data_IF_497097808844
#
_entry.id   IF_497097808844
#
_cell.length_a   1.000
_cell.length_b   1.000
_cell.length_c   1.000
_cell.angle_alpha   90.00
_cell.angle_beta   90.00
_cell.angle_gamma   90.00
#
_symmetry.space_group_name_H-M   'P 1'
#
loop_
_entity.id
_entity.type
_entity.pdbx_description
1 polymer ?
#
# COMPACT_ATOMS: atom_id res chain seq x y z
N UNK A 1 12.00 -12.79 1.36
CA UNK A 1 10.85 -13.10 0.61
C UNK A 1 9.65 -11.95 0.96
N UNK A 2 9.64 -10.95 -0.40
CA UNK A 2 9.09 -9.65 0.00
C UNK A 2 7.47 -10.20 0.66
N UNK A 3 7.70 -8.78 1.55
CA UNK A 3 6.48 -9.03 2.73
C UNK A 3 4.84 -9.06 2.22
N UNK A 4 3.86 -9.54 2.59
CA UNK A 4 2.40 -10.21 2.04
C UNK A 4 2.01 -8.75 1.38
N UNK A 5 2.21 -7.64 2.23
CA UNK A 5 1.55 -6.59 2.21
C UNK A 5 2.26 -5.88 0.86
N UNK A 6 3.74 -5.92 0.55
CA UNK A 6 3.72 -5.30 -0.33
C UNK A 6 3.59 -5.84 -1.77
N UNK A 7 3.58 -7.47 -1.92
CA UNK A 7 2.85 -8.02 -2.59
C UNK A 7 1.26 -7.91 -3.24
N UNK A 8 0.61 -7.42 -1.98
CA UNK A 8 -0.95 -6.62 -2.57
C UNK A 8 -0.71 -5.64 -3.30
N UNK A 9 0.58 -4.77 -2.65
CA UNK A 9 0.34 -3.39 -3.79
C UNK A 9 1.06 -3.82 -4.93
N UNK A 10 2.05 -4.37 -5.15
CA UNK A 10 2.48 -4.48 -6.41
C UNK A 10 1.41 -5.48 -6.94
N UNK A 11 0.37 -6.14 -6.79
CA UNK A 11 -0.48 -6.73 -7.60
C UNK A 11 -1.17 -5.74 -7.87
N UNK A 12 -1.83 -4.52 -7.11
CA UNK A 12 -2.36 -3.53 -7.23
C UNK A 12 -2.35 -2.53 -8.07
N UNK A 13 -1.27 -2.33 -8.42
CA UNK A 13 -0.34 -1.25 -9.31
C UNK A 13 -0.19 -2.04 -10.41
N UNK A 14 0.13 -3.12 -10.20
CA UNK A 14 0.18 -3.71 -11.89
C UNK A 14 -1.19 -3.88 -12.91
N UNK A 15 -2.54 -3.86 -11.62
CA UNK A 15 -3.60 -4.33 -12.43
C UNK A 15 -4.16 -2.82 -12.40
N UNK A 16 -3.15 -1.83 -12.75
CA UNK A 16 -3.23 -0.33 -12.69
C UNK A 16 -4.76 0.37 -11.78
N UNK A 17 -5.57 -0.45 -10.85
CA UNK A 17 -6.48 -0.43 -10.26
C UNK A 17 -6.59 0.47 -9.11
N UNK A 18 -5.36 1.72 -9.16
CA UNK A 18 -4.68 2.44 -7.82
C UNK A 18 -4.52 3.25 -8.17
N UNK A 19 -4.45 4.22 -9.45
CA UNK A 19 -3.71 5.50 -9.73
C UNK A 19 -2.41 6.06 -8.89
N UNK A 20 -3.42 6.53 -7.71
CA UNK A 20 -2.24 7.00 -6.47
C UNK A 20 -1.05 6.79 -6.10
N UNK A 21 -1.10 4.86 -5.77
CA UNK A 21 -0.10 3.93 -5.45
C UNK A 21 0.94 3.86 -6.74
N UNK A 22 0.18 3.67 -8.11
CA UNK A 22 1.79 3.71 -9.43
C UNK A 22 2.23 5.09 -9.85
N UNK A 23 1.72 6.36 -8.99
CA UNK A 23 2.11 7.44 -9.60
C UNK A 23 3.61 7.69 -8.07
N UNK A 24 2.80 7.09 -6.73
CA UNK A 24 3.63 7.62 -6.05
C UNK A 24 5.03 6.79 -6.66
N UNK A 25 4.72 5.27 -6.86
CA UNK A 25 6.28 4.10 -7.09
C UNK A 25 7.12 4.90 -8.42
N UNK A 26 6.01 4.89 -9.83
CA UNK A 26 6.58 6.00 -10.91
C UNK A 26 7.62 7.14 -10.17
N UNK A 27 7.20 7.82 -9.44
CA UNK A 27 7.85 8.93 -8.78
C UNK A 27 9.43 8.44 -8.16
N UNK A 28 9.26 7.59 -7.57
CA UNK A 28 10.19 6.69 -6.25
C UNK A 28 11.38 6.32 -7.38
N UNK A 29 10.78 5.60 -8.50
CA UNK A 29 11.72 4.77 -9.54
C UNK A 29 11.68 5.81 -10.70
N UNK A 30 11.26 7.22 -10.68
CA UNK A 30 12.23 7.99 -11.54
C UNK A 30 13.53 8.30 -11.57
N UNK A 31 14.33 7.93 -10.96
CA UNK A 31 15.69 8.07 -11.01
C UNK A 31 16.32 6.59 -11.01
N UNK A 32 15.29 5.93 -11.60
CA UNK A 32 16.14 4.39 -11.34
C UNK A 32 15.85 3.44 -12.34
N UNK A 33 16.50 3.59 -13.45
CA UNK A 33 16.20 2.80 -14.88
C UNK A 33 15.58 1.74 -14.79
N UNK A 34 16.30 0.38 -13.97
CA UNK A 34 15.96 -0.91 -13.67
C UNK A 34 14.68 -0.75 -12.86
N UNK A 35 14.66 -0.12 -12.26
CA UNK A 35 13.39 -0.01 -11.11
C UNK A 35 12.30 0.19 -11.59
N UNK A 36 11.98 1.36 -12.91
CA UNK A 36 11.13 1.91 -13.82
C UNK A 36 10.94 0.23 -14.55
N UNK A 37 11.80 -0.37 -15.18
CA UNK A 37 11.86 -1.43 -16.04
C UNK A 37 10.94 -2.44 -15.10
N UNK A 38 11.28 -2.85 -14.10
CA UNK A 38 10.19 -3.43 -13.10
C UNK A 38 9.17 -3.23 -13.09
N UNK A 39 8.56 -1.91 -12.89
CA UNK A 39 7.08 -1.15 -12.81
C UNK A 39 6.17 -1.39 -13.65
N UNK A 40 7.04 -1.04 -15.25
CA UNK A 40 6.57 -1.57 -16.12
C UNK A 40 6.10 -2.93 -16.84
N UNK A 41 7.09 -3.73 -16.81
CA UNK A 41 7.06 -5.01 -16.96
C UNK A 41 5.63 -6.15 -16.32
N UNK A 42 5.74 -5.21 -14.51
CA UNK A 42 4.35 -5.62 -13.86
C UNK A 42 3.21 -5.17 -14.31
N UNK A 43 3.20 -4.13 -15.35
CA UNK A 43 1.43 -3.40 -15.93
C UNK A 43 1.24 -4.26 -16.49
N UNK A 44 -0.11 -4.78 -16.47
CA UNK A 44 -1.31 -5.63 -16.51
C UNK A 44 -0.70 -7.35 -16.40
N UNK A 45 0.46 -7.23 -15.60
CA UNK A 45 0.63 -8.78 -15.28
C UNK A 45 -0.31 -9.34 -14.39
N UNK A 46 -0.59 -11.11 -14.19
CA UNK A 46 -1.29 -10.99 -12.74
C UNK A 46 -0.47 -10.99 -11.99
N UNK A 47 -1.73 -11.32 -10.81
CA UNK A 47 -1.17 -10.81 -9.14
C UNK A 47 -0.21 -11.89 -8.67
N UNK A 48 0.07 -12.94 -9.38
CA UNK A 48 0.86 -14.04 -8.61
C UNK A 48 1.86 -14.25 -9.76
N UNK A 49 1.81 -13.55 -11.04
CA UNK A 49 3.37 -13.70 -11.83
C UNK A 49 4.38 -12.97 -11.31
N UNK A 50 5.41 -13.75 -12.12
CA UNK A 50 6.82 -13.58 -11.53
C UNK A 50 7.18 -11.57 -11.29
N UNK A 51 6.47 -11.37 -12.59
CA UNK A 51 6.68 -9.50 -12.31
C UNK A 51 6.15 -8.78 -11.54
N UNK A 52 4.87 -9.21 -10.74
CA UNK A 52 4.46 -8.68 -9.51
C UNK A 52 5.38 -9.36 -7.99
N UNK A 53 6.18 -10.40 -8.37
CA UNK A 53 7.10 -11.21 -6.62
C UNK A 53 8.19 -10.12 -7.33
N UNK A 54 8.66 -9.55 -8.61
CA UNK A 54 9.74 -8.79 -8.61
C UNK A 54 9.57 -7.09 -8.30
N UNK A 55 8.65 -6.72 -8.90
CA UNK A 55 8.29 -5.35 -8.01
C UNK A 55 8.16 -5.30 -6.43
N UNK A 56 7.27 -6.47 -6.17
CA UNK A 56 7.49 -6.09 -4.53
C UNK A 56 8.60 -6.51 -3.88
N UNK A 57 9.77 -7.46 -4.44
CA UNK A 57 11.29 -7.37 -3.89
C UNK A 57 11.53 -5.42 -4.43
N UNK A 58 11.57 -5.36 -5.52
CA UNK A 58 11.95 -3.54 -5.87
C UNK A 58 11.34 -2.87 -4.73
N UNK A 59 10.49 -3.05 -4.12
CA UNK A 59 9.18 -1.58 -3.21
C UNK A 59 10.05 -2.11 -1.88
N UNK A 60 10.34 -3.32 -1.51
CA UNK A 60 11.41 -3.89 -0.34
C UNK A 60 12.52 -3.58 0.23
N UNK A 61 13.03 -3.30 -1.32
CA UNK A 61 14.83 -2.46 -1.38
C UNK A 61 14.57 -0.78 -1.12
N UNK A 62 13.32 0.10 -1.90
CA UNK A 62 13.61 1.06 -2.06
C UNK A 62 12.99 1.64 -0.48
N UNK A 63 12.15 0.96 0.01
CA UNK A 63 11.40 1.15 1.32
C UNK A 63 12.62 0.91 2.77
N UNK A 64 13.57 0.19 2.30
CA UNK A 64 14.98 0.13 3.07
C UNK A 64 15.96 1.13 2.76
N UNK A 65 15.76 1.72 1.74
CA UNK A 65 16.74 2.77 1.86
C UNK A 65 15.90 4.35 2.22
N UNK A 66 14.58 4.59 1.53
CA UNK A 66 13.85 5.42 2.17
C UNK A 66 12.25 5.03 3.09
N UNK A 67 12.78 4.76 4.42
CA UNK A 67 11.91 4.54 5.10
C UNK A 67 10.66 5.39 5.01
N UNK A 68 10.65 6.74 4.67
CA UNK A 68 9.68 7.66 4.65
C UNK A 68 9.20 7.73 3.55
N UNK A 69 9.57 6.53 2.55
CA UNK A 69 8.82 5.88 1.08
C UNK A 69 7.76 5.17 2.11
N UNK A 70 8.34 4.27 2.21
CA UNK A 70 7.59 3.04 2.80
C UNK A 70 6.73 3.70 3.32
N UNK A 71 6.44 4.53 4.76
CA UNK A 71 5.30 4.90 5.24
C UNK A 71 4.37 5.42 4.62
N UNK A 72 4.85 6.39 3.34
CA UNK A 72 3.86 6.78 2.51
C UNK A 72 2.94 5.78 1.80
N UNK A 73 3.83 4.80 1.46
CA UNK A 73 3.02 3.43 0.63
C UNK A 73 2.41 3.04 1.28
N UNK A 74 2.45 2.82 2.56
CA UNK A 74 1.36 2.19 3.59
C UNK A 74 0.37 3.13 3.72
N UNK A 75 0.39 4.64 3.91
CA UNK A 75 -0.66 5.03 3.89
C UNK A 75 -1.77 5.43 3.08
N UNK A 76 -1.19 5.44 1.30
CA UNK A 76 -1.91 5.11 0.61
C UNK A 76 -2.27 4.03 0.61
N UNK A 77 -2.10 2.77 0.76
CA UNK A 77 -3.02 1.74 0.44
C UNK A 77 -3.69 1.64 1.82
N UNK A 78 -3.38 1.71 2.88
CA UNK A 78 -4.68 2.03 3.99
C UNK A 78 -5.93 2.79 3.60
N UNK A 79 -5.70 3.99 3.02
CA UNK A 79 -6.75 4.64 2.56
C UNK A 79 -7.44 4.39 1.27
N UNK A 80 -6.80 3.49 0.02
CA UNK A 80 -7.41 2.63 -0.39
C UNK A 80 -8.33 1.90 -0.09
N UNK A 81 -7.48 1.00 0.83
CA UNK A 81 -8.25 -0.40 1.38
C UNK A 81 -9.83 0.34 2.58
N UNK A 82 -9.27 1.08 3.07
CA UNK A 82 -10.87 2.20 3.93
C UNK A 82 -11.79 2.38 2.48
N UNK A 83 -11.39 3.28 1.38
CA UNK A 83 -12.26 3.71 0.61
C UNK A 83 -12.99 2.48 -0.08
N UNK A 84 -12.53 1.32 -0.55
CA UNK A 84 -12.96 0.16 -0.96
C UNK A 84 -13.72 -0.50 -0.14
N UNK A 85 -13.44 -0.54 1.08
CA UNK A 85 -14.56 -1.03 2.23
C UNK A 85 -15.57 -0.41 2.70
N UNK A 86 -15.24 0.92 2.85
CA UNK A 86 -16.69 1.71 2.77
C UNK A 86 -17.69 1.81 1.53
N UNK A 87 -17.36 1.77 0.62
CA UNK A 87 -18.28 0.95 -0.53
C UNK A 87 -19.14 0.13 -0.02
N UNK A 88 -18.56 -0.89 0.21
CA UNK A 88 -19.45 -1.99 0.66
C UNK A 88 -20.74 -1.84 1.58
N UNK A 89 -21.09 -0.96 2.37
CA UNK A 89 -21.69 -0.25 3.79
C UNK A 89 -20.63 -0.39 5.49
N UNK A 90 -19.84 -0.47 5.34
CA UNK A 90 -18.35 -0.58 6.28
C UNK A 90 -18.59 1.08 7.31
N UNK A 91 -19.44 1.17 8.10
CA UNK A 91 -18.58 2.51 8.87
C UNK A 91 -17.48 2.66 9.28
N UNK A 92 -16.36 3.71 8.44
CA UNK A 92 -15.32 3.99 9.13
C UNK A 92 -15.14 4.71 9.81
N UNK A 93 -14.83 4.90 11.24
CA UNK A 93 -13.88 5.82 11.87
C UNK A 93 -12.87 6.46 12.17
N UNK A 94 -12.61 6.98 11.39
CA UNK A 94 -11.33 7.57 11.49
C UNK A 94 -11.47 9.09 12.69
N UNK A 95 -10.19 8.86 13.47
CA UNK A 95 -10.15 10.16 14.40
C UNK A 95 -8.64 10.47 14.02
N UNK A 96 -8.33 11.84 13.76
CA UNK A 96 -7.11 12.32 13.66
C UNK A 96 -6.94 13.54 14.68
N UNK A 97 -6.26 13.10 15.72
CA UNK A 97 -6.31 13.92 17.01
C UNK A 97 -4.97 13.54 17.84
N UNK A 98 -4.10 14.69 18.15
CA UNK A 98 -3.15 14.70 18.88
C UNK A 98 -3.32 13.68 20.46
N UNK A 99 -3.67 13.01 21.08
CA UNK A 99 -3.70 12.42 22.44
C UNK A 99 -2.47 12.09 23.23
N UNK A 100 -2.27 12.89 24.70
CA UNK A 100 -1.59 12.49 24.69
C UNK A 100 -1.67 11.22 26.55
N UNK A 101 -1.78 9.83 25.62
CA UNK A 101 -2.24 8.90 26.81
C UNK A 101 -2.21 7.68 26.10
N UNK A 102 -2.14 6.17 27.20
CA UNK A 102 -1.78 5.12 26.65
C UNK A 102 -2.63 4.58 25.47
N UNK A 103 -1.70 4.57 24.17
CA UNK A 103 -2.27 3.63 23.02
C UNK A 103 -2.98 2.28 22.84
N UNK A 104 -4.12 2.33 22.69
CA UNK A 104 -4.24 0.62 22.14
C UNK A 104 -4.81 0.72 20.99
N UNK A 105 -3.79 0.26 19.80
CA UNK A 105 -4.03 -0.08 18.70
C UNK A 105 -4.85 -1.29 18.47
N UNK A 106 -6.54 -1.64 17.69
CA UNK A 106 -7.21 -2.98 17.86
C UNK A 106 -7.70 -2.27 16.48
N UNK A 107 -6.87 -4.14 15.83
CA UNK A 107 -7.08 -3.94 13.74
C UNK A 107 -8.87 -4.79 13.88
N UNK A 108 -9.16 -4.99 14.94
CA UNK A 108 -10.76 -5.12 14.39
C UNK A 108 -11.90 -5.22 16.02
N UNK A 109 -12.53 -4.33 15.77
CA UNK A 109 -13.78 -4.01 16.47
C UNK A 109 -15.48 -3.89 15.86
N UNK A 110 -15.41 -5.35 16.56
CA UNK A 110 -17.15 -5.39 15.89
C UNK A 110 -17.91 -5.63 17.25
N UNK A 111 -18.89 -4.85 17.22
CA UNK A 111 -19.49 -4.55 18.87
C UNK A 111 -19.94 -3.28 18.94
N UNK A 112 -21.52 -2.61 19.12
CA UNK A 112 -21.87 -0.97 19.01
C UNK A 112 -21.13 -0.56 20.61
N UNK A 113 -20.30 0.40 20.84
CA UNK A 113 -20.44 1.07 21.90
C UNK A 113 -21.00 2.27 21.97
N UNK A 114 -21.04 2.42 23.09
CA UNK A 114 -22.29 3.45 23.75
C UNK A 114 -21.48 3.78 25.14
N UNK A 115 -21.17 4.95 25.02
CA UNK A 115 -21.34 6.37 25.70
C UNK A 115 -22.39 6.38 26.70
#
# INVERSE_FOLDING_TARGET
MPEPVLVSIAAAVAGRTVAGLYQLIKAKFADDPDASAVLEAAEGAAADSQEVGELAAALEEKQSVDPAFGERLHEEWDRVTVEQSAGSGGVANQVSGQVGGNVVQARDIHGGISF
#
